data_IF_056021644667
#
_entry.id   IF_056021644667
#
_cell.length_a   1.000
_cell.length_b   1.000
_cell.length_c   1.000
_cell.angle_alpha   90.00
_cell.angle_beta   90.00
_cell.angle_gamma   90.00
#
_symmetry.space_group_name_H-M   'P 1'
#
loop_
_entity.id
_entity.type
_entity.pdbx_description
1 polymer ?
#
# COMPACT_ATOMS: atom_id res chain seq x y z
N UNK A 1 11.68 30.32 17.66
CA UNK A 1 11.91 30.86 16.05
C UNK A 1 11.53 28.98 15.81
N UNK A 2 10.27 29.00 15.62
CA UNK A 2 9.93 27.45 14.49
C UNK A 2 10.27 27.74 12.99
N UNK A 3 11.24 27.36 12.67
CA UNK A 3 11.61 27.67 10.99
C UNK A 3 10.62 26.64 10.37
N UNK A 4 9.31 27.36 9.56
CA UNK A 4 8.49 26.67 8.96
C UNK A 4 9.07 26.63 7.85
N UNK A 5 9.77 25.04 7.40
CA UNK A 5 10.35 25.05 6.11
C UNK A 5 9.57 24.99 5.02
N UNK A 6 9.22 26.08 4.39
CA UNK A 6 8.45 25.73 3.07
C UNK A 6 8.67 24.48 2.32
N UNK A 7 7.85 23.61 2.29
CA UNK A 7 8.21 22.25 1.50
C UNK A 7 7.80 23.01 0.02
N UNK A 8 8.87 23.15 -0.64
CA UNK A 8 9.07 23.51 -1.78
C UNK A 8 8.61 22.56 -3.07
N UNK A 9 7.16 22.15 -3.50
CA UNK A 9 6.74 21.29 -3.75
C UNK A 9 7.63 20.99 -5.39
N UNK A 10 8.39 19.79 -5.50
CA UNK A 10 8.97 19.64 -6.53
C UNK A 10 8.54 18.52 -7.48
N UNK A 11 8.38 19.50 -9.17
CA UNK A 11 7.33 18.89 -9.71
C UNK A 11 8.49 17.44 -10.09
N UNK A 12 7.39 16.17 -10.53
CA UNK A 12 7.82 15.16 -10.66
C UNK A 12 8.30 15.44 -12.19
N UNK A 13 9.54 15.33 -12.81
CA UNK A 13 10.24 15.07 -14.18
C UNK A 13 9.93 13.47 -14.95
N UNK A 14 9.57 13.15 -16.02
CA UNK A 14 10.04 11.83 -16.74
C UNK A 14 11.29 11.48 -16.51
N UNK A 15 11.56 10.23 -15.61
CA UNK A 15 12.88 9.72 -15.63
C UNK A 15 13.40 8.13 -15.91
N UNK A 16 13.47 7.75 -17.32
CA UNK A 16 13.72 6.73 -17.91
C UNK A 16 14.83 5.54 -16.94
N UNK A 17 14.58 4.86 -16.53
CA UNK A 17 15.39 3.63 -15.76
C UNK A 17 15.93 2.50 -16.33
N UNK A 18 17.22 2.34 -16.91
CA UNK A 18 17.34 1.36 -17.61
C UNK A 18 16.78 0.01 -17.07
N UNK A 19 17.26 -1.02 -18.05
CA UNK A 19 16.67 -2.30 -17.74
C UNK A 19 17.46 -3.04 -16.69
N UNK A 20 19.01 -2.89 -16.55
CA UNK A 20 20.07 -3.21 -15.80
C UNK A 20 19.72 -2.13 -14.42
N UNK A 21 19.81 -1.20 -14.48
CA UNK A 21 19.13 -0.64 -12.84
C UNK A 21 17.89 -1.06 -12.88
N UNK A 22 16.85 -1.29 -13.01
CA UNK A 22 15.42 -1.60 -12.60
C UNK A 22 15.77 -3.27 -12.24
N UNK A 23 16.90 -4.22 -13.18
CA UNK A 23 16.65 -5.58 -11.90
C UNK A 23 17.90 -5.67 -11.06
N UNK A 24 19.06 -4.50 -11.01
CA UNK A 24 19.77 -4.58 -9.25
C UNK A 24 19.07 -4.06 -8.56
N UNK A 25 17.93 -3.51 -8.53
CA UNK A 25 17.16 -2.93 -7.43
C UNK A 25 16.31 -3.80 -6.95
N UNK A 26 15.75 -4.82 -7.87
CA UNK A 26 14.80 -5.72 -8.01
C UNK A 26 15.65 -6.72 -6.88
N UNK A 27 16.87 -7.31 -6.94
CA UNK A 27 17.73 -8.26 -6.72
C UNK A 27 18.25 -7.74 -5.42
N UNK A 28 18.71 -6.66 -5.18
CA UNK A 28 19.05 -5.65 -3.95
C UNK A 28 17.70 -5.65 -3.06
N UNK A 29 16.79 -5.83 -3.07
CA UNK A 29 15.29 -6.01 -2.35
C UNK A 29 15.27 -7.27 -1.93
N UNK A 30 15.13 -8.38 -3.03
CA UNK A 30 15.29 -9.33 -2.69
C UNK A 30 15.84 -10.59 -1.96
N UNK A 31 17.23 -9.76 -1.94
CA UNK A 31 18.33 -10.16 -0.81
C UNK A 31 18.02 -9.80 0.75
N UNK A 32 16.83 -8.81 1.00
CA UNK A 32 16.78 -7.76 1.40
C UNK A 32 17.85 -7.27 2.47
N UNK A 33 18.71 -6.58 1.00
CA UNK A 33 19.62 -5.79 1.45
C UNK A 33 19.09 -3.99 1.55
N UNK A 34 17.95 -3.83 0.76
CA UNK A 34 17.23 -2.38 0.60
C UNK A 34 16.01 -2.80 1.23
N UNK A 35 15.47 -2.34 1.66
CA UNK A 35 13.88 -1.93 2.16
C UNK A 35 13.00 -1.10 0.39
N UNK A 36 11.95 -1.71 -0.09
CA UNK A 36 11.57 -0.10 -1.10
C UNK A 36 11.47 1.11 -0.63
N UNK A 37 11.32 1.59 0.32
CA UNK A 37 11.62 3.25 0.80
C UNK A 37 13.05 3.79 0.76
N UNK A 38 13.94 2.43 1.42
CA UNK A 38 15.25 2.74 1.48
C UNK A 38 15.91 2.82 -0.38
N UNK A 39 15.56 2.52 -1.09
CA UNK A 39 15.98 2.19 -2.20
C UNK A 39 15.19 3.09 -3.17
N UNK A 40 14.21 3.91 -2.54
CA UNK A 40 13.81 5.20 -3.12
C UNK A 40 14.18 6.85 -2.74
N UNK A 41 15.11 6.12 -1.80
CA UNK A 41 15.96 7.43 -1.09
C UNK A 41 17.17 7.52 -1.60
N UNK A 42 17.97 6.07 -1.37
CA UNK A 42 19.86 5.84 -1.94
C UNK A 42 19.33 6.55 -3.35
N UNK A 43 18.52 5.69 -3.95
CA UNK A 43 19.13 5.48 -5.44
C UNK A 43 18.11 7.11 -6.52
N UNK A 44 17.22 8.04 -5.42
CA UNK A 44 16.79 9.00 -6.22
C UNK A 44 15.30 8.68 -7.29
N UNK A 45 14.81 7.60 -6.44
CA UNK A 45 13.73 6.66 -7.28
C UNK A 45 12.26 7.81 -7.01
N UNK A 46 11.79 8.97 -7.68
CA UNK A 46 11.02 9.39 -7.39
C UNK A 46 9.41 9.03 -6.96
N UNK A 47 9.69 7.77 -7.01
CA UNK A 47 7.80 7.01 -6.16
C UNK A 47 8.42 5.77 -5.56
N UNK A 48 7.59 5.10 -4.42
CA UNK A 48 7.83 3.96 -3.90
C UNK A 48 7.30 3.08 -4.97
N UNK A 49 5.90 3.48 -5.53
CA UNK A 49 5.11 2.60 -6.21
C UNK A 49 6.03 2.26 -7.78
N UNK A 50 6.87 3.10 -7.77
CA UNK A 50 7.62 2.80 -9.39
C UNK A 50 8.68 1.33 -8.91
N UNK A 51 8.55 1.69 -7.70
CA UNK A 51 10.03 0.14 -7.42
C UNK A 51 8.85 -0.90 -6.98
N UNK A 52 7.86 -1.30 -6.38
CA UNK A 52 7.31 -1.70 -6.52
C UNK A 52 6.33 -2.32 -7.98
N UNK A 53 6.40 -1.76 -8.74
CA UNK A 53 5.98 -1.88 -9.95
C UNK A 53 7.22 -3.08 -11.04
N UNK A 54 8.77 -2.32 -10.47
CA UNK A 54 9.54 -3.32 -10.92
C UNK A 54 9.37 -4.87 -10.34
N UNK A 55 9.08 -4.46 -8.82
CA UNK A 55 9.21 -6.16 -7.89
C UNK A 55 8.24 -6.94 -8.14
N UNK A 56 7.20 -5.98 -9.00
CA UNK A 56 5.68 -6.85 -9.56
C UNK A 56 6.31 -7.61 -10.83
N UNK A 57 7.28 -6.94 -11.71
CA UNK A 57 7.11 -7.75 -13.20
C UNK A 57 8.92 -8.09 -13.37
N UNK A 58 9.46 -8.47 -12.08
CA UNK A 58 10.45 -8.77 -12.31
C UNK A 58 11.33 -9.63 -11.13
N UNK A 59 10.30 -8.99 -10.30
CA UNK A 59 10.77 -10.40 -8.59
C UNK A 59 10.17 -11.57 -9.15
N UNK A 60 10.45 -12.25 -7.79
CA UNK A 60 10.42 -13.74 -7.80
C UNK A 60 9.14 -14.33 -6.60
N UNK A 61 8.36 -13.07 -6.22
CA UNK A 61 7.82 -13.18 -5.09
C UNK A 61 5.88 -13.40 -5.70
N UNK A 62 5.54 -14.18 -4.91
CA UNK A 62 4.34 -14.04 -5.36
C UNK A 62 3.37 -13.28 -4.91
N UNK A 63 2.97 -12.43 -6.21
CA UNK A 63 2.10 -11.61 -6.23
C UNK A 63 0.60 -12.03 -6.20
N UNK A 64 0.14 -13.21 -6.91
CA UNK A 64 -0.80 -13.42 -7.11
C UNK A 64 -2.03 -14.34 -6.13
N UNK A 65 -1.19 -15.28 -5.06
CA UNK A 65 -1.54 -15.58 -3.94
C UNK A 65 -1.06 -14.81 -2.82
N UNK A 66 -1.03 -13.73 -2.75
CA UNK A 66 -0.60 -12.61 -1.63
C UNK A 66 -2.07 -13.14 -0.47
N UNK A 67 -2.17 -13.30 0.40
CA UNK A 67 -2.80 -13.59 1.82
C UNK A 67 -3.93 -12.08 1.44
N UNK A 68 -5.37 -11.95 1.14
CA UNK A 68 -5.59 -10.74 1.15
C UNK A 68 -5.23 -10.03 2.59
N UNK A 69 -5.12 -8.63 2.28
CA UNK A 69 -5.53 -7.89 3.69
C UNK A 69 -6.54 -7.48 4.41
N UNK A 70 -7.81 -8.36 3.85
CA UNK A 70 -9.48 -8.31 3.98
C UNK A 70 -9.12 -8.68 5.52
N UNK A 71 -8.80 -7.81 6.55
CA UNK A 71 -9.10 -7.44 7.86
C UNK A 71 -10.42 -8.03 7.76
N UNK A 72 -10.89 -9.19 8.88
CA UNK A 72 -12.17 -9.96 9.17
C UNK A 72 -13.02 -8.71 9.93
N UNK A 73 -14.22 -8.67 9.46
CA UNK A 73 -14.69 -7.22 11.02
C UNK A 73 -14.94 -7.68 12.13
N UNK A 74 -14.26 -7.17 13.32
CA UNK A 74 -14.20 -7.62 14.28
C UNK A 74 -15.23 -7.96 14.85
N UNK A 75 -15.47 -8.91 15.56
CA UNK A 75 -16.50 -9.21 16.32
C UNK A 75 -17.55 -8.12 17.30
N UNK A 76 -17.12 -6.93 17.11
CA UNK A 76 -17.72 -5.83 17.54
C UNK A 76 -18.68 -5.28 16.48
N UNK A 77 -17.84 -4.75 15.74
CA UNK A 77 -18.89 -4.35 14.37
C UNK A 77 -20.12 -5.12 13.93
N UNK A 78 -19.52 -6.64 13.89
CA UNK A 78 -20.68 -7.28 13.52
C UNK A 78 -21.72 -7.52 14.05
N UNK A 79 -21.65 -7.08 15.85
CA UNK A 79 -22.44 -7.18 17.03
C UNK A 79 -23.01 -6.17 16.42
N UNK A 80 -22.14 -5.15 16.70
CA UNK A 80 -23.35 -3.52 16.10
C UNK A 80 -24.44 -3.83 14.58
N UNK A 81 -23.77 -4.46 13.93
CA UNK A 81 -24.48 -4.41 12.71
C UNK A 81 -25.65 -4.98 12.78
N UNK A 82 -25.77 -6.62 13.30
CA UNK A 82 -26.42 -7.26 14.00
C UNK A 82 -28.16 -6.73 14.86
N UNK A 83 -27.43 -6.03 15.94
CA UNK A 83 -28.20 -5.13 16.71
C UNK A 83 -28.98 -4.23 16.00
N UNK A 84 -28.57 -3.25 14.87
CA UNK A 84 -29.30 -2.47 13.85
C UNK A 84 -30.20 -3.11 13.14
N UNK A 85 -29.61 -4.35 12.71
CA UNK A 85 -30.67 -4.98 11.86
C UNK A 85 -31.67 -5.84 12.61
N UNK A 86 -31.55 -6.20 13.87
CA UNK A 86 -32.68 -6.82 14.74
C UNK A 86 -33.87 -5.24 15.09
N UNK A 87 -33.42 -3.90 15.70
CA UNK A 87 -33.76 -3.06 15.34
C UNK A 87 -34.61 -2.66 14.38
N UNK A 88 -34.41 -3.02 12.94
CA UNK A 88 -35.43 -2.57 11.89
C UNK A 88 -36.64 -3.30 11.65
N UNK A 89 -35.74 -4.93 11.63
CA UNK A 89 -36.58 -5.78 11.76
C UNK A 89 -37.80 -5.59 13.08
N UNK A 90 -37.91 -5.27 14.50
CA UNK A 90 -38.71 -5.13 15.48
C UNK A 90 -39.64 -3.89 14.90
N UNK A 91 -38.83 -2.61 14.20
CA UNK A 91 -40.00 -1.55 13.87
C UNK A 91 -40.76 -2.69 12.16
N UNK A 92 -40.57 -2.89 11.54
CA UNK A 92 -41.08 -3.30 10.44
C UNK A 92 -42.56 -4.55 11.15
N UNK A 93 -41.96 -5.33 12.16
CA UNK A 93 -43.51 -6.07 12.65
C UNK A 93 -43.79 -5.65 13.30
N UNK A 94 -43.49 -4.47 14.46
CA UNK A 94 -44.61 -3.28 14.97
C UNK A 94 -45.80 -3.00 13.85
N UNK A 95 -45.42 -2.46 12.76
CA UNK A 95 -46.10 -1.98 11.91
C UNK A 95 -47.18 -2.62 11.26
N UNK A 96 -46.99 -3.73 11.21
CA UNK A 96 -47.89 -5.27 10.61
C UNK A 96 -48.65 -5.68 11.97
#
# INVERSE_FOLDING_TARGET
MEKHEETRYVKRTQKDYSMSFKLQIVQEIERGQLTVTESTKTYGIQNRSTVVKWLRKFGNFDWENQTPFTMSKSPEQKIMELEAKVKLLEKQKSFL
#
